data_IF_567018753208
#
_entry.id   IF_567018753208
#
_cell.length_a   1.000
_cell.length_b   1.000
_cell.length_c   1.000
_cell.angle_alpha   90.00
_cell.angle_beta   90.00
_cell.angle_gamma   90.00
#
_symmetry.space_group_name_H-M   'P 1'
#
loop_
_entity.id
_entity.type
_entity.pdbx_description
1 polymer ?
#
# COMPACT_ATOMS: atom_id res chain seq x y z
N UNK A 1 11.42 23.62 -9.91
CA UNK A 1 12.61 22.21 -9.70
C UNK A 1 11.76 21.53 -8.63
N UNK A 2 11.35 20.38 -9.02
CA UNK A 2 11.03 19.20 -8.47
C UNK A 2 12.17 18.97 -7.30
N UNK A 3 11.99 19.29 -6.63
CA UNK A 3 12.79 18.62 -5.16
C UNK A 3 12.67 17.29 -5.19
N UNK A 4 13.41 16.03 -6.31
CA UNK A 4 12.84 14.81 -5.65
C UNK A 4 13.26 14.58 -4.35
N UNK A 5 12.33 14.30 -3.57
CA UNK A 5 12.77 13.70 -2.17
C UNK A 5 13.50 12.49 -1.80
N UNK A 6 14.78 12.88 -1.86
CA UNK A 6 15.42 11.72 -2.06
C UNK A 6 15.74 10.72 -0.98
N UNK A 7 15.84 11.61 0.44
CA UNK A 7 15.31 11.21 1.35
C UNK A 7 14.41 10.08 1.43
N UNK A 8 13.09 10.32 1.23
CA UNK A 8 11.89 9.64 1.02
C UNK A 8 11.78 8.35 0.29
N UNK A 9 12.56 8.20 -0.81
CA UNK A 9 12.94 7.06 -1.48
C UNK A 9 13.77 6.05 -0.72
N UNK A 10 14.85 6.41 0.50
CA UNK A 10 15.89 4.91 1.04
C UNK A 10 14.79 4.33 1.99
N UNK A 11 14.32 5.17 2.72
CA UNK A 11 12.83 4.83 3.96
C UNK A 11 12.02 4.04 3.22
N UNK A 12 11.12 4.34 1.86
CA UNK A 12 10.37 3.20 0.98
C UNK A 12 10.44 2.11 0.88
N UNK A 13 12.37 2.03 0.40
CA UNK A 13 12.93 1.02 -0.61
C UNK A 13 13.51 0.17 1.01
N UNK A 14 13.87 0.56 1.89
CA UNK A 14 13.91 -0.17 2.96
C UNK A 14 12.65 -1.13 3.51
N UNK A 15 11.39 -0.25 3.80
CA UNK A 15 10.28 -0.80 4.37
C UNK A 15 9.53 -1.99 3.37
N UNK A 16 9.75 -1.43 1.78
CA UNK A 16 9.60 -2.51 0.98
C UNK A 16 10.10 -3.50 1.15
N UNK A 17 11.45 -3.72 1.16
CA UNK A 17 12.35 -4.78 1.50
C UNK A 17 11.94 -5.81 2.91
N UNK A 18 11.34 -5.16 3.83
CA UNK A 18 10.93 -5.69 4.87
C UNK A 18 10.18 -6.80 4.90
N UNK A 19 8.93 -5.70 4.25
CA UNK A 19 7.87 -5.92 4.12
C UNK A 19 6.93 -6.17 3.16
N UNK A 20 7.45 -6.09 1.94
CA UNK A 20 6.63 -7.12 0.99
C UNK A 20 6.80 -8.44 0.62
N UNK A 21 5.61 -8.71 0.42
CA UNK A 21 5.33 -10.39 -0.43
C UNK A 21 5.11 -10.34 -1.11
N UNK A 22 6.50 -11.38 -1.65
CA UNK A 22 6.86 -12.06 -3.22
C UNK A 22 6.15 -13.00 -3.72
N UNK A 23 5.41 -13.10 -4.21
CA UNK A 23 4.74 -14.59 -4.74
C UNK A 23 5.29 -14.75 -6.47
N UNK A 24 5.58 -16.23 -6.79
CA UNK A 24 5.92 -16.57 -8.28
C UNK A 24 5.19 -17.50 -8.42
N UNK A 25 4.58 -17.23 -9.25
CA UNK A 25 3.94 -18.09 -10.20
C UNK A 25 3.82 -18.65 -11.71
N UNK A 26 3.64 -19.75 -11.61
CA UNK A 26 3.54 -20.01 -13.57
C UNK A 26 2.13 -19.48 -14.38
N UNK A 27 2.82 -18.72 -15.88
CA UNK A 27 1.89 -18.52 -16.32
C UNK A 27 1.69 -19.65 -17.79
N UNK A 28 1.45 -20.69 -18.07
CA UNK A 28 1.79 -21.92 -18.94
C UNK A 28 1.16 -21.53 -20.45
N UNK A 29 -0.04 -20.22 -20.63
CA UNK A 29 -0.09 -19.98 -21.53
C UNK A 29 0.54 -18.98 -22.22
N UNK A 30 1.68 -18.64 -21.89
CA UNK A 30 2.84 -18.03 -22.23
C UNK A 30 4.13 -18.49 -22.17
N UNK A 31 4.35 -19.22 -21.41
CA UNK A 31 5.98 -20.57 -21.20
C UNK A 31 6.50 -19.24 -20.19
N UNK A 32 5.81 -18.74 -19.11
CA UNK A 32 6.28 -17.45 -18.39
C UNK A 32 5.72 -18.06 -16.66
N UNK A 33 6.61 -16.64 -15.96
CA UNK A 33 7.14 -17.04 -14.60
C UNK A 33 6.68 -15.63 -14.76
N UNK A 34 5.58 -15.15 -13.18
CA UNK A 34 5.24 -14.36 -12.90
C UNK A 34 5.83 -13.98 -11.71
N UNK A 35 6.18 -12.91 -11.29
CA UNK A 35 6.77 -13.15 -10.18
C UNK A 35 5.56 -10.76 -9.36
N UNK A 36 5.14 -11.30 -8.54
CA UNK A 36 4.50 -10.38 -8.17
C UNK A 36 4.88 -9.99 -6.67
N UNK A 37 5.07 -8.50 -6.27
CA UNK A 37 4.66 -8.28 -5.06
C UNK A 37 3.45 -7.22 -5.01
N UNK A 38 3.65 -7.59 -3.53
CA UNK A 38 2.51 -6.75 -2.60
C UNK A 38 2.61 -6.06 -1.40
N UNK A 39 2.82 -4.93 -1.23
CA UNK A 39 3.04 -3.66 -0.18
C UNK A 39 1.69 -3.05 0.50
N UNK A 40 1.34 -3.62 2.23
CA UNK A 40 0.72 -2.47 2.93
C UNK A 40 1.55 -1.41 3.05
N UNK A 41 1.36 -0.48 2.50
CA UNK A 41 2.11 1.08 3.04
C UNK A 41 1.40 2.07 3.48
N UNK A 42 1.90 2.41 4.84
CA UNK A 42 1.08 3.68 5.85
C UNK A 42 1.34 5.05 4.69
N UNK A 43 0.04 5.59 4.68
CA UNK A 43 0.15 6.82 4.39
C UNK A 43 -1.29 7.53 5.74
N UNK A 44 -0.61 8.76 5.29
CA UNK A 44 -1.98 9.57 6.13
C UNK A 44 -3.07 10.17 4.86
N UNK A 45 -4.06 10.16 5.68
CA UNK A 45 -5.27 10.46 5.11
C UNK A 45 -5.28 12.07 5.21
N UNK A 46 -5.81 12.93 4.69
CA UNK A 46 -6.13 14.10 4.64
C UNK A 46 -7.76 14.70 4.79
N UNK A 47 -7.96 13.81 4.02
CA UNK A 47 -9.35 14.30 3.55
C UNK A 47 -9.61 12.93 2.68
N UNK A 48 -11.13 12.98 2.81
CA UNK A 48 -11.86 11.90 2.25
C UNK A 48 -13.46 12.35 1.50
N UNK A 49 -13.27 12.14 0.07
CA UNK A 49 -14.29 12.60 -0.87
C UNK A 49 -15.15 11.36 -1.41
N UNK A 50 -16.52 11.38 -1.39
CA UNK A 50 -17.27 10.37 -2.18
C UNK A 50 -18.16 10.92 -3.05
N UNK A 51 -18.43 10.08 -4.00
CA UNK A 51 -19.46 10.50 -5.13
C UNK A 51 -21.20 10.57 -4.54
N UNK A 52 -20.84 9.13 -3.49
CA UNK A 52 -22.28 8.63 -2.67
C UNK A 52 -21.99 8.58 -1.42
N UNK A 53 -22.91 8.94 -0.76
CA UNK A 53 -22.73 9.02 1.27
C UNK A 53 -22.86 7.68 1.91
N UNK A 54 -23.71 6.91 0.78
CA UNK A 54 -23.47 5.20 1.32
C UNK A 54 -22.88 4.78 1.39
N UNK A 55 -21.51 5.05 0.75
CA UNK A 55 -20.17 4.48 0.94
C UNK A 55 -19.49 4.59 1.76
N UNK A 56 -19.63 5.96 2.79
CA UNK A 56 -19.28 6.38 3.96
C UNK A 56 -19.05 4.75 4.79
N UNK A 57 -20.37 4.28 4.43
CA UNK A 57 -20.65 2.80 5.45
C UNK A 57 -19.42 1.77 4.85
N UNK A 58 -19.36 1.84 4.02
CA UNK A 58 -18.33 0.64 3.21
C UNK A 58 -16.86 0.89 3.63
N UNK A 59 -16.16 2.41 4.84
CA UNK A 59 -15.07 2.30 4.79
C UNK A 59 -14.60 2.18 5.52
N UNK A 60 -13.47 0.93 5.55
CA UNK A 60 -12.72 0.81 6.69
C UNK A 60 -11.41 1.72 7.58
N UNK A 61 -12.15 2.82 7.40
CA UNK A 61 -11.15 3.83 7.41
C UNK A 61 -12.19 5.13 8.19
N UNK A 62 -11.80 5.40 9.64
CA UNK A 62 -12.74 6.33 10.34
C UNK A 62 -12.85 8.02 10.20
N UNK A 63 -13.37 8.34 10.05
CA UNK A 63 -13.22 9.78 9.15
C UNK A 63 -13.17 11.10 10.20
N UNK A 64 -13.07 10.63 11.35
CA UNK A 64 -12.63 11.17 12.72
C UNK A 64 -11.02 11.48 12.85
N UNK A 65 -10.53 10.35 12.17
CA UNK A 65 -9.04 10.14 12.54
C UNK A 65 -7.97 10.65 11.56
N UNK A 66 -8.69 10.91 10.32
CA UNK A 66 -8.44 11.41 8.86
C UNK A 66 -7.42 12.52 8.94
N UNK A 67 -7.34 13.14 10.09
CA UNK A 67 -6.62 14.06 10.29
C UNK A 67 -5.52 14.22 11.41
N UNK A 68 -5.37 13.07 12.27
CA UNK A 68 -4.67 13.11 12.67
C UNK A 68 -3.13 12.60 12.78
N UNK A 69 -2.35 13.50 12.88
CA UNK A 69 -0.95 13.12 12.44
C UNK A 69 -0.31 11.60 12.99
N UNK A 70 -0.89 11.26 13.65
CA UNK A 70 -0.59 9.95 14.85
C UNK A 70 -1.41 9.01 14.21
N UNK A 71 -2.03 8.88 13.08
CA UNK A 71 -3.32 8.01 12.67
C UNK A 71 -2.54 7.90 11.30
N UNK A 72 -2.02 6.24 10.97
CA UNK A 72 -1.46 6.19 9.63
C UNK A 72 -2.69 5.11 9.00
N UNK A 73 -2.83 5.18 7.66
CA UNK A 73 -3.63 3.99 7.14
C UNK A 73 -2.60 3.54 6.15
N UNK A 74 -3.19 2.17 5.84
CA UNK A 74 -2.07 1.50 5.40
C UNK A 74 -3.19 0.94 3.66
N UNK A 75 -2.39 1.38 2.98
CA UNK A 75 -2.82 1.17 1.70
C UNK A 75 -2.11 0.18 0.86
N UNK A 76 -3.12 -0.97 -0.22
CA UNK A 76 -2.17 -1.92 -0.75
C UNK A 76 -2.04 -1.79 -2.22
N UNK A 77 -0.46 -1.51 -2.08
CA UNK A 77 0.16 -1.48 -3.58
C UNK A 77 0.52 -2.67 -4.23
N UNK A 78 0.29 -3.24 -5.25
CA UNK A 78 0.90 -4.34 -6.05
C UNK A 78 1.61 -3.92 -7.54
N UNK A 79 2.80 -4.53 -7.95
CA UNK A 79 3.51 -4.52 -8.63
C UNK A 79 3.82 -6.44 -9.77
N UNK A 80 3.96 -6.29 -10.93
CA UNK A 80 4.67 -7.73 -11.52
C UNK A 80 5.20 -7.53 -12.43
N UNK A 81 6.08 -8.95 -13.29
CA UNK A 81 6.85 -8.65 -13.71
C UNK A 81 6.46 -10.06 -14.58
N UNK A 82 6.59 -9.84 -15.67
CA UNK A 82 6.76 -11.46 -16.50
C UNK A 82 8.33 -11.85 -17.23
N UNK A 83 8.51 -12.69 -16.68
CA UNK A 83 10.11 -13.54 -17.21
C UNK A 83 9.79 -14.69 -17.49
N UNK A 84 10.89 -15.69 -18.61
CA UNK A 84 10.89 -16.66 -18.51
C UNK A 84 11.49 -17.42 -17.70
N UNK A 85 11.42 -19.18 -17.56
CA UNK A 85 11.95 -19.54 -16.19
C UNK A 85 13.32 -19.54 -16.06
N UNK A 86 14.21 -18.91 -17.18
CA UNK A 86 15.52 -18.90 -16.90
C UNK A 86 16.06 -17.47 -16.49
N UNK A 87 15.50 -16.90 -16.69
CA UNK A 87 15.09 -15.04 -16.47
C UNK A 87 14.97 -14.96 -14.78
N UNK A 88 13.98 -15.75 -14.04
CA UNK A 88 14.00 -15.82 -12.60
C UNK A 88 15.51 -15.53 -12.02
N UNK A 89 15.74 -14.65 -11.79
CA UNK A 89 17.34 -13.84 -11.57
C UNK A 89 16.76 -12.51 -10.26
N UNK A 90 18.04 -12.42 -9.06
CA UNK A 90 17.20 -11.54 -8.45
C UNK A 90 16.97 -9.74 -9.12
N UNK A 91 17.71 -9.82 -10.32
CA UNK A 91 17.00 -8.65 -11.11
C UNK A 91 15.40 -8.36 -10.89
N UNK A 92 14.57 -9.75 -10.83
CA UNK A 92 13.32 -9.72 -11.20
C UNK A 92 12.90 -9.09 -9.58
N UNK A 93 12.87 -9.50 -8.85
CA UNK A 93 12.66 -9.13 -7.45
C UNK A 93 13.29 -7.19 -7.54
N UNK A 94 14.11 -6.79 -7.66
CA UNK A 94 14.74 -5.08 -7.76
C UNK A 94 13.52 -4.74 -8.56
N UNK A 95 13.43 -5.47 -9.82
CA UNK A 95 12.30 -4.46 -10.56
C UNK A 95 11.08 -4.37 -10.20
N UNK A 96 10.39 -5.30 -9.25
CA UNK A 96 9.35 -5.66 -8.75
C UNK A 96 9.09 -4.17 -7.71
N UNK A 97 10.29 -4.13 -6.72
CA UNK A 97 10.20 -3.57 -5.67
C UNK A 97 10.77 -1.57 -6.47
N UNK A 98 11.26 -1.66 -7.19
CA UNK A 98 11.18 -0.45 -7.77
C UNK A 98 9.88 0.13 -8.73
N UNK A 99 9.30 -1.05 -8.84
CA UNK A 99 7.85 -0.58 -9.46
C UNK A 99 7.11 -0.48 -8.70
N UNK A 100 7.22 -1.19 -6.88
CA UNK A 100 6.15 -0.48 -5.71
C UNK A 100 6.67 0.97 -5.59
N UNK A 101 7.73 0.86 -4.99
CA UNK A 101 8.27 2.49 -4.47
C UNK A 101 7.53 3.61 -5.82
N UNK A 102 8.00 3.15 -7.24
CA UNK A 102 7.03 4.43 -8.48
C UNK A 102 5.75 3.78 -7.70
N UNK A 103 5.19 3.14 -7.90
CA UNK A 103 3.44 3.44 -7.52
C UNK A 103 2.94 4.34 -6.23
N UNK A 104 3.85 4.19 -4.76
CA UNK A 104 3.61 5.00 -3.92
C UNK A 104 4.59 6.27 -4.17
N UNK A 105 5.23 6.37 -4.34
CA UNK A 105 5.97 7.99 -4.78
C UNK A 105 4.62 8.58 -6.06
N UNK A 106 4.10 8.23 -7.01
CA UNK A 106 3.25 8.91 -7.66
C UNK A 106 1.66 9.04 -7.20
N UNK A 107 1.44 8.49 -6.20
CA UNK A 107 0.19 8.35 -5.26
C UNK A 107 0.77 9.59 -4.34
N UNK A 108 1.51 9.33 -3.62
CA UNK A 108 2.03 10.65 -2.95
C UNK A 108 2.26 12.08 -3.61
N UNK A 109 2.47 11.97 -5.22
CA UNK A 109 2.75 13.31 -5.84
C UNK A 109 1.29 13.68 -6.27
N UNK A 110 0.38 12.81 -7.01
CA UNK A 110 -0.93 13.00 -7.40
C UNK A 110 -1.69 13.72 -6.05
N UNK A 111 -1.68 13.03 -4.89
CA UNK A 111 -2.21 13.32 -3.56
C UNK A 111 -3.11 13.07 -3.07
N UNK A 112 -3.39 11.67 -4.07
CA UNK A 112 -4.81 10.92 -3.86
C UNK A 112 -4.90 9.61 -4.38
N UNK A 113 -5.47 8.70 -3.64
CA UNK A 113 -6.30 7.36 -4.25
C UNK A 113 -7.42 7.11 -4.15
N UNK A 114 -7.98 6.80 -5.18
CA UNK A 114 -9.55 6.57 -5.68
C UNK A 114 -9.78 5.18 -6.04
N UNK A 115 -10.87 4.76 -5.50
CA UNK A 115 -11.49 3.25 -5.09
C UNK A 115 -12.66 3.28 -5.88
N UNK A 116 -13.20 2.95 -6.77
CA UNK A 116 -14.94 2.55 -7.58
C UNK A 116 -14.96 1.43 -6.64
N UNK A 117 -16.51 1.72 -6.65
CA UNK A 117 -17.35 0.66 -6.14
C UNK A 117 -18.56 0.46 -7.01
N UNK A 118 -18.88 -0.88 -7.05
CA UNK A 118 -20.70 -0.57 -8.11
C UNK A 118 -21.33 -2.40 -7.85
N UNK A 119 -22.31 -2.02 -6.52
CA UNK A 119 -23.10 -3.51 -6.24
C UNK A 119 -24.52 -3.33 -7.07
N UNK A 120 -24.60 -4.25 -7.60
CA UNK A 120 -25.74 -4.51 -8.22
C UNK A 120 -26.93 -4.74 -7.12
N UNK A 121 -27.04 -5.18 -5.99
CA UNK A 121 -28.03 -6.00 -4.92
C UNK A 121 -28.12 -4.49 -4.24
N UNK A 122 -27.46 -3.53 -3.58
CA UNK A 122 -27.55 -2.29 -2.98
C UNK A 122 -28.21 -1.33 -3.95
N UNK A 123 -27.95 -0.99 -5.20
CA UNK A 123 -27.28 0.28 -5.64
C UNK A 123 -26.88 0.96 -5.34
N UNK A 124 -25.68 0.99 -4.54
CA UNK A 124 -24.55 1.76 -4.33
C UNK A 124 -23.43 1.60 -5.26
N UNK A 125 -23.81 2.12 -6.00
CA UNK A 125 -22.65 3.19 -7.04
C UNK A 125 -21.75 4.34 -6.68
N UNK A 126 -20.74 4.45 -7.23
CA UNK A 126 -19.69 5.64 -7.05
C UNK A 126 -18.01 5.27 -6.63
N UNK A 127 -17.62 6.49 -6.25
CA UNK A 127 -16.44 6.73 -6.12
C UNK A 127 -16.17 7.22 -4.71
N UNK A 128 -15.07 7.02 -4.25
CA UNK A 128 -14.23 6.96 -3.37
C UNK A 128 -12.83 7.87 -3.19
N UNK A 129 -12.57 9.12 -3.29
CA UNK A 129 -11.18 9.43 -3.45
C UNK A 129 -10.36 9.56 -1.91
N UNK A 130 -9.36 9.20 -1.67
CA UNK A 130 -8.50 9.52 -0.40
C UNK A 130 -7.50 10.27 -0.59
N UNK A 131 -7.63 11.57 -0.16
CA UNK A 131 -6.50 12.53 -0.31
C UNK A 131 -5.16 12.34 1.21
N UNK A 132 -4.02 12.06 0.16
CA UNK A 132 -2.72 11.60 1.21
C UNK A 132 -1.98 12.54 0.83
N UNK A 133 -0.83 12.62 1.81
CA UNK A 133 0.33 13.21 1.85
C UNK A 133 1.30 12.42 2.66
N UNK A 134 2.41 12.65 2.21
CA UNK A 134 3.80 12.36 3.53
C UNK A 134 3.18 12.78 4.65
N UNK A 135 3.60 11.88 5.63
CA UNK A 135 3.70 11.71 6.76
C UNK A 135 4.25 10.48 6.80
N UNK A 136 6.23 10.15 6.66
CA UNK A 136 6.88 8.73 6.91
C UNK A 136 7.48 9.19 8.20
N UNK A 137 6.81 8.75 9.23
CA UNK A 137 7.84 8.32 10.24
C UNK A 137 8.29 7.12 10.39
N UNK A 138 8.46 6.40 9.48
CA UNK A 138 8.93 4.93 9.75
C UNK A 138 9.93 5.16 10.92
N UNK A 139 9.00 4.70 11.93
CA UNK A 139 10.14 4.48 13.30
C UNK A 139 10.76 3.43 12.76
N UNK A 140 11.47 3.59 12.37
CA UNK A 140 13.09 1.92 12.52
C UNK A 140 13.34 1.80 13.52
N UNK A 141 12.99 1.44 14.39
CA UNK A 141 13.04 1.20 15.91
C UNK A 141 13.18 -1.07 16.30
N UNK A 142 14.25 -1.53 16.14
CA UNK A 142 14.63 -2.79 16.82
C UNK A 142 13.38 -2.49 18.53
N UNK A 143 12.61 -1.63 18.60
CA UNK A 143 12.37 -1.70 19.97
C UNK A 143 11.03 -0.54 19.80
N UNK A 144 10.49 -0.32 18.74
CA UNK A 144 9.27 0.51 18.47
C UNK A 144 7.96 -0.13 19.30
N UNK A 145 7.86 0.08 20.38
CA UNK A 145 6.43 0.33 21.36
C UNK A 145 5.66 1.31 20.95
N UNK A 146 4.62 0.51 20.11
CA UNK A 146 2.98 1.47 19.81
C UNK A 146 2.20 0.61 19.23
N UNK A 147 1.67 -0.62 19.81
CA UNK A 147 0.24 -1.77 20.28
C UNK A 147 0.58 -2.82 20.35
N UNK A 148 1.10 -3.23 21.07
CA UNK A 148 1.52 -4.55 21.72
C UNK A 148 -0.56 -5.17 21.75
N UNK A 149 -1.03 -6.02 20.93
CA UNK A 149 -2.30 -6.76 21.30
C UNK A 149 -2.68 -7.69 22.45
N UNK A 150 -3.35 -7.47 23.36
CA UNK A 150 -3.14 -8.53 24.42
C UNK A 150 -3.24 -10.00 24.15
N UNK A 151 -2.00 -10.13 24.89
CA UNK A 151 -1.52 -11.51 25.02
C UNK A 151 -3.26 -12.46 25.63
N UNK A 152 -4.18 -12.55 25.25
CA UNK A 152 -4.80 -13.50 26.16
C UNK A 152 -4.37 -14.73 26.64
N UNK A 153 -4.63 -14.65 28.03
CA UNK A 153 -3.72 -15.74 28.94
C UNK A 153 -4.68 -17.18 28.60
N UNK A 154 -3.35 -18.19 28.31
CA UNK A 154 -3.91 -19.28 28.75
C UNK A 154 -3.16 -19.86 29.96
N UNK A 155 -3.69 -20.02 31.15
CA UNK A 155 -3.54 -20.86 32.25
C UNK A 155 -3.05 -21.93 32.39
N UNK A 156 -2.27 -22.22 33.30
CA UNK A 156 -1.50 -23.23 33.91
C UNK A 156 0.09 -23.42 33.53
#
# INVERSE_FOLDING_TARGET
MVKTNKFAYEEIESYIKEHAVLKIREAPEYDAWILTGKIKFPLLITKIECTNSALLDLLNINPHQCQSEHYHYFFEFYAGCSYTREELKPFAEHEVIKSLITAICKTVERGYIKESYSEEEDGIDGTITYYVKWPIKLIWHETATSYVLPKTMKNK
#
